data_IF_450747953746
#
_entry.id   IF_450747953746
#
_cell.length_a   1.000
_cell.length_b   1.000
_cell.length_c   1.000
_cell.angle_alpha   90.00
_cell.angle_beta   90.00
_cell.angle_gamma   90.00
#
_symmetry.space_group_name_H-M   'P 1'
#
loop_
_entity.id
_entity.type
_entity.pdbx_description
1 polymer ?
2 polymer ?
3 non-polymer ?
4 non-polymer ?
5 water ?
#
# COMPACT_ATOMS: atom_id res chain seq x y z
C UNK A 1 -5.26 -0.82 31.53
N UNK A 2 -5.50 -2.09 31.79
CA UNK A 2 -5.46 -3.07 30.68
C UNK A 2 -6.71 -2.92 29.83
N UNK A 3 -7.88 -2.68 30.41
CA UNK A 3 -9.13 -2.57 29.59
C UNK A 3 -9.01 -1.30 28.71
N UNK A 4 -8.50 -0.20 29.24
CA UNK A 4 -8.31 1.05 28.46
C UNK A 4 -7.31 0.77 27.34
N UNK A 5 -6.25 0.01 27.63
CA UNK A 5 -5.22 -0.30 26.62
C UNK A 5 -5.88 -1.07 25.48
N UNK A 6 -6.72 -2.05 25.78
CA UNK A 6 -7.41 -2.87 24.76
C UNK A 6 -8.31 -1.93 23.97
N UNK A 7 -9.09 -1.06 24.60
CA UNK A 7 -9.92 -0.10 23.84
C UNK A 7 -9.07 0.72 22.87
N UNK A 8 -7.91 1.20 23.31
CA UNK A 8 -7.04 2.04 22.47
C UNK A 8 -6.50 1.20 21.32
N UNK A 9 -6.05 -0.05 21.60
CA UNK A 9 -5.61 -0.96 20.51
C UNK A 9 -6.73 -1.15 19.51
N UNK A 10 -7.96 -1.39 19.93
CA UNK A 10 -9.06 -1.62 18.97
C UNK A 10 -9.26 -0.36 18.11
N UNK A 11 -9.27 0.81 18.72
CA UNK A 11 -9.51 2.08 17.99
C UNK A 11 -8.37 2.32 16.99
N UNK A 12 -7.14 2.05 17.43
CA UNK A 12 -5.94 2.24 16.58
C UNK A 12 -6.03 1.29 15.39
N UNK A 13 -6.38 0.03 15.63
CA UNK A 13 -6.39 -0.98 14.54
C UNK A 13 -7.52 -0.68 13.54
N UNK A 14 -8.66 -0.17 14.04
CA UNK A 14 -9.76 0.27 13.15
C UNK A 14 -9.24 1.37 12.23
N UNK A 15 -8.51 2.31 12.78
CA UNK A 15 -8.03 3.46 12.02
C UNK A 15 -6.93 3.00 11.04
N UNK A 16 -6.03 2.16 11.50
CA UNK A 16 -4.99 1.50 10.65
C UNK A 16 -5.65 0.80 9.43
N UNK A 17 -6.72 0.06 9.68
CA UNK A 17 -7.43 -0.62 8.57
C UNK A 17 -7.95 0.42 7.55
N UNK A 18 -8.44 1.56 7.99
CA UNK A 18 -8.88 2.63 7.06
C UNK A 18 -7.69 3.19 6.29
N UNK A 19 -6.52 3.37 6.94
CA UNK A 19 -5.34 3.85 6.20
C UNK A 19 -4.95 2.85 5.12
N UNK A 20 -5.02 1.56 5.43
CA UNK A 20 -4.62 0.53 4.43
C UNK A 20 -5.60 0.57 3.26
N UNK A 21 -6.91 0.73 3.55
CA UNK A 21 -7.90 0.85 2.45
C UNK A 21 -7.57 2.05 1.55
N UNK A 22 -7.12 3.19 2.09
CA UNK A 22 -6.79 4.34 1.23
C UNK A 22 -5.59 4.01 0.36
N UNK A 23 -4.54 3.39 0.92
CA UNK A 23 -3.39 2.92 0.08
C UNK A 23 -3.84 1.93 -1.00
N UNK A 24 -4.77 1.01 -0.67
CA UNK A 24 -5.28 0.04 -1.64
C UNK A 24 -5.93 0.79 -2.81
N UNK A 25 -6.71 1.83 -2.49
CA UNK A 25 -7.42 2.61 -3.50
C UNK A 25 -6.41 3.41 -4.33
N UNK A 26 -5.34 3.91 -3.75
CA UNK A 26 -4.27 4.57 -4.53
C UNK A 26 -3.72 3.55 -5.55
N UNK A 27 -3.56 2.29 -5.14
CA UNK A 27 -3.02 1.24 -6.02
C UNK A 27 -3.94 1.03 -7.21
N UNK A 28 -5.25 1.08 -6.97
CA UNK A 28 -6.22 0.94 -8.10
C UNK A 28 -6.00 2.07 -9.10
N UNK A 29 -5.78 3.28 -8.63
CA UNK A 29 -5.57 4.41 -9.56
C UNK A 29 -4.26 4.24 -10.31
N UNK A 30 -3.22 3.71 -9.68
CA UNK A 30 -1.93 3.50 -10.37
C UNK A 30 -2.07 2.47 -11.49
N UNK A 31 -2.86 1.42 -11.28
CA UNK A 31 -3.13 0.41 -12.35
C UNK A 31 -3.80 1.13 -13.52
N UNK A 32 -4.76 2.02 -13.26
CA UNK A 32 -5.44 2.72 -14.37
C UNK A 32 -4.44 3.62 -15.09
N UNK A 33 -3.56 4.30 -14.36
CA UNK A 33 -2.54 5.20 -14.95
C UNK A 33 -1.64 4.40 -15.85
N UNK A 34 -1.11 3.29 -15.39
CA UNK A 34 -0.13 2.56 -16.21
C UNK A 34 -0.85 1.93 -17.41
N UNK A 35 -2.07 1.47 -17.22
CA UNK A 35 -2.81 0.92 -18.39
C UNK A 35 -2.96 2.05 -19.42
N UNK A 36 -3.20 3.27 -18.96
CA UNK A 36 -3.34 4.42 -19.88
C UNK A 36 -2.07 4.77 -20.62
N UNK A 37 -0.95 4.69 -19.96
CA UNK A 37 0.35 4.88 -20.62
C UNK A 37 0.48 3.83 -21.74
N UNK A 38 0.28 2.54 -21.44
CA UNK A 38 0.45 1.46 -22.43
C UNK A 38 -0.48 1.71 -23.61
N UNK A 39 -1.74 2.03 -23.36
CA UNK A 39 -2.73 2.26 -24.45
C UNK A 39 -2.25 3.42 -25.32
N UNK A 40 -1.76 4.52 -24.75
CA UNK A 40 -1.25 5.66 -25.55
C UNK A 40 -0.05 5.21 -26.41
N UNK A 41 0.92 4.51 -25.84
CA UNK A 41 2.17 4.08 -26.52
C UNK A 41 1.74 3.22 -27.72
N UNK A 42 0.75 2.36 -27.53
CA UNK A 42 0.44 1.34 -28.55
C UNK A 42 -0.51 1.90 -29.62
N UNK A 43 -1.38 2.83 -29.26
CA UNK A 43 -2.48 3.28 -30.17
C UNK A 43 -2.16 4.65 -30.78
N UNK A 44 -2.88 5.02 -31.76
C UNK B 1 -12.73 11.46 -26.26
N UNK B 2 -11.89 10.68 -25.54
CA UNK B 2 -10.65 11.33 -25.01
C UNK B 2 -9.78 11.77 -26.18
N UNK B 3 -9.04 12.86 -25.97
CA UNK B 3 -8.01 13.36 -26.92
C UNK B 3 -6.93 12.28 -27.05
N UNK B 4 -6.50 11.99 -28.28
CA UNK B 4 -5.44 10.96 -28.47
C UNK B 4 -4.11 11.66 -28.78
N UNK B 5 -4.07 13.00 -28.69
CA UNK B 5 -2.93 13.89 -28.99
C UNK B 5 -1.79 13.75 -27.95
N UNK B 6 -2.03 14.13 -26.70
CA UNK B 6 -1.02 14.03 -25.61
C UNK B 6 -1.48 12.98 -24.61
N UNK B 7 -0.53 12.38 -23.91
CA UNK B 7 -0.86 11.42 -22.85
C UNK B 7 -1.35 12.21 -21.62
N UNK B 8 -2.43 11.75 -21.02
CA UNK B 8 -2.98 12.38 -19.79
C UNK B 8 -3.52 11.31 -18.83
N UNK B 9 -2.66 10.88 -17.91
CA UNK B 9 -3.08 10.01 -16.80
C UNK B 9 -2.99 10.84 -15.51
N UNK B 10 -2.96 12.17 -15.64
CA UNK B 10 -2.77 13.09 -14.53
C UNK B 10 -3.91 12.97 -13.55
N UNK B 11 -5.13 12.69 -13.96
CA UNK B 11 -6.25 12.62 -13.00
C UNK B 11 -6.10 11.36 -12.14
N UNK B 12 -5.66 10.25 -12.72
CA UNK B 12 -5.39 9.02 -11.93
C UNK B 12 -4.26 9.31 -10.95
N UNK B 13 -3.19 9.95 -11.38
CA UNK B 13 -2.02 10.19 -10.49
C UNK B 13 -2.47 11.13 -9.35
N UNK B 14 -3.30 12.14 -9.64
CA UNK B 14 -3.75 13.10 -8.60
C UNK B 14 -4.63 12.39 -7.59
N UNK B 15 -5.48 11.49 -8.05
CA UNK B 15 -6.38 10.72 -7.18
C UNK B 15 -5.51 9.81 -6.30
N UNK B 16 -4.49 9.21 -6.90
CA UNK B 16 -3.57 8.37 -6.07
C UNK B 16 -2.90 9.23 -5.01
N UNK B 17 -2.43 10.42 -5.36
CA UNK B 17 -1.78 11.33 -4.39
C UNK B 17 -2.75 11.64 -3.24
N UNK B 18 -3.99 11.95 -3.58
CA UNK B 18 -5.00 12.30 -2.56
C UNK B 18 -5.27 11.12 -1.61
N UNK B 19 -5.27 9.91 -2.13
CA UNK B 19 -5.52 8.70 -1.32
C UNK B 19 -4.31 8.46 -0.41
N UNK B 20 -3.10 8.67 -0.90
CA UNK B 20 -1.91 8.49 -0.05
C UNK B 20 -1.88 9.56 1.05
N UNK B 21 -2.35 10.78 0.78
CA UNK B 21 -2.45 11.86 1.80
C UNK B 21 -3.47 11.45 2.88
N UNK B 22 -4.61 10.91 2.44
CA UNK B 22 -5.66 10.44 3.36
C UNK B 22 -5.08 9.31 4.22
N UNK B 23 -4.35 8.39 3.60
CA UNK B 23 -3.69 7.31 4.38
C UNK B 23 -2.74 7.88 5.44
N UNK B 24 -1.94 8.89 5.08
CA UNK B 24 -0.96 9.46 6.03
C UNK B 24 -1.67 10.07 7.22
N UNK B 25 -2.78 10.75 6.97
CA UNK B 25 -3.54 11.37 8.07
C UNK B 25 -4.13 10.29 8.99
N UNK B 26 -4.65 9.21 8.42
CA UNK B 26 -5.18 8.10 9.23
C UNK B 26 -4.06 7.43 10.02
N UNK B 27 -2.88 7.22 9.44
CA UNK B 27 -1.77 6.62 10.22
C UNK B 27 -1.38 7.57 11.35
N UNK B 28 -1.43 8.88 11.12
CA UNK B 28 -1.13 9.82 12.26
C UNK B 28 -2.18 9.63 13.35
N UNK B 29 -3.43 9.49 12.97
CA UNK B 29 -4.51 9.32 13.98
C UNK B 29 -4.31 8.01 14.73
N UNK B 30 -3.96 6.92 14.05
CA UNK B 30 -3.74 5.61 14.67
C UNK B 30 -2.60 5.71 15.68
N UNK B 31 -1.51 6.35 15.31
CA UNK B 31 -0.36 6.42 16.27
C UNK B 31 -0.76 7.33 17.43
N UNK B 32 -1.53 8.41 17.21
CA UNK B 32 -1.94 9.29 18.34
C UNK B 32 -2.77 8.45 19.31
N UNK B 33 -3.69 7.62 18.82
CA UNK B 33 -4.54 6.78 19.69
C UNK B 33 -3.62 5.83 20.47
N UNK B 34 -2.64 5.21 19.82
CA UNK B 34 -1.75 4.24 20.54
C UNK B 34 -0.96 4.96 21.62
N UNK B 35 -0.41 6.13 21.30
CA UNK B 35 0.44 6.93 22.24
C UNK B 35 -0.32 7.32 23.49
N UNK B 36 -1.65 7.52 23.39
CA UNK B 36 -2.52 7.84 24.55
C UNK B 36 -2.69 6.56 25.40
N UNK B 37 -2.81 6.73 26.64
C UNK C 1 -8.32 -8.47 29.89
N UNK C 2 -9.43 -8.44 29.20
CA UNK C 2 -10.19 -9.66 28.82
C UNK C 2 -9.43 -10.47 27.74
N UNK C 3 -9.09 -11.71 28.05
CA UNK C 3 -8.43 -12.69 27.14
C UNK C 3 -9.22 -12.84 25.83
N UNK C 4 -10.56 -12.77 25.86
CA UNK C 4 -11.33 -12.93 24.60
C UNK C 4 -11.04 -11.73 23.72
N UNK C 5 -10.97 -10.53 24.30
CA UNK C 5 -10.66 -9.29 23.53
C UNK C 5 -9.24 -9.39 22.95
N UNK C 6 -8.30 -9.89 23.73
CA UNK C 6 -6.90 -10.08 23.27
C UNK C 6 -6.89 -11.02 22.08
N UNK C 7 -7.61 -12.14 22.15
CA UNK C 7 -7.58 -13.14 21.06
C UNK C 7 -8.20 -12.51 19.82
N UNK C 8 -9.25 -11.73 19.98
CA UNK C 8 -9.91 -11.05 18.86
C UNK C 8 -8.93 -10.06 18.22
N UNK C 9 -8.23 -9.28 19.03
CA UNK C 9 -7.32 -8.23 18.50
C UNK C 9 -6.20 -8.97 17.76
N UNK C 10 -5.69 -10.05 18.30
CA UNK C 10 -4.60 -10.83 17.67
C UNK C 10 -5.07 -11.32 16.31
N UNK C 11 -6.26 -11.89 16.27
CA UNK C 11 -6.80 -12.45 15.02
C UNK C 11 -6.96 -11.33 13.98
N UNK C 12 -7.48 -10.19 14.40
CA UNK C 12 -7.73 -9.03 13.52
C UNK C 12 -6.37 -8.55 13.01
N UNK C 13 -5.38 -8.42 13.85
CA UNK C 13 -4.07 -7.89 13.44
C UNK C 13 -3.33 -8.88 12.52
N UNK C 14 -3.49 -10.17 12.74
CA UNK C 14 -2.87 -11.16 11.84
C UNK C 14 -3.46 -10.99 10.43
N UNK C 15 -4.76 -10.77 10.35
CA UNK C 15 -5.50 -10.68 9.09
C UNK C 15 -5.15 -9.34 8.42
N UNK C 16 -5.00 -8.27 9.20
CA UNK C 16 -4.56 -6.96 8.70
C UNK C 16 -3.16 -7.10 8.09
N UNK C 17 -2.26 -7.82 8.78
CA UNK C 17 -0.89 -7.98 8.28
C UNK C 17 -0.92 -8.74 6.92
N UNK C 18 -1.83 -9.69 6.77
CA UNK C 18 -1.99 -10.44 5.48
C UNK C 18 -2.44 -9.46 4.40
N UNK C 19 -3.37 -8.55 4.72
CA UNK C 19 -3.87 -7.58 3.73
C UNK C 19 -2.70 -6.70 3.29
N UNK C 20 -1.89 -6.24 4.24
CA UNK C 20 -0.77 -5.33 3.90
C UNK C 20 0.22 -6.06 2.98
N UNK C 21 0.47 -7.34 3.27
CA UNK C 21 1.38 -8.12 2.44
C UNK C 21 0.82 -8.19 1.02
N UNK C 22 -0.48 -8.35 0.84
CA UNK C 22 -1.07 -8.39 -0.51
C UNK C 22 -0.87 -7.04 -1.22
N UNK C 23 -1.08 -5.93 -0.51
CA UNK C 23 -0.85 -4.59 -1.13
C UNK C 23 0.62 -4.40 -1.47
N UNK C 24 1.52 -4.89 -0.60
CA UNK C 24 2.96 -4.82 -0.86
C UNK C 24 3.32 -5.55 -2.16
N UNK C 25 2.77 -6.75 -2.31
CA UNK C 25 3.03 -7.55 -3.54
C UNK C 25 2.42 -6.87 -4.75
N UNK C 26 1.25 -6.24 -4.63
CA UNK C 26 0.69 -5.42 -5.72
C UNK C 26 1.66 -4.31 -6.13
N UNK C 27 2.27 -3.65 -5.13
CA UNK C 27 3.27 -2.62 -5.39
C UNK C 27 4.48 -3.15 -6.17
N UNK C 28 4.92 -4.35 -5.81
CA UNK C 28 6.05 -5.00 -6.51
C UNK C 28 5.68 -5.15 -8.00
N UNK C 29 4.46 -5.60 -8.26
CA UNK C 29 4.01 -5.80 -9.67
C UNK C 29 3.96 -4.46 -10.38
N UNK C 30 3.56 -3.40 -9.71
CA UNK C 30 3.52 -2.08 -10.36
C UNK C 30 4.91 -1.57 -10.71
N UNK C 31 5.89 -1.83 -9.85
CA UNK C 31 7.29 -1.50 -10.19
C UNK C 31 7.71 -2.27 -11.46
N UNK C 32 7.36 -3.57 -11.52
CA UNK C 32 7.76 -4.35 -12.72
C UNK C 32 7.09 -3.76 -13.98
N UNK C 33 5.84 -3.35 -13.84
CA UNK C 33 5.11 -2.81 -15.01
C UNK C 33 5.78 -1.53 -15.49
N UNK C 34 6.11 -0.61 -14.57
CA UNK C 34 6.71 0.67 -14.99
C UNK C 34 8.13 0.45 -15.51
N UNK C 35 8.89 -0.47 -14.92
CA UNK C 35 10.21 -0.81 -15.50
C UNK C 35 10.02 -1.38 -16.91
N UNK C 36 8.95 -2.14 -17.14
CA UNK C 36 8.66 -2.70 -18.46
C UNK C 36 8.40 -1.61 -19.46
N UNK C 37 7.66 -0.58 -19.04
CA UNK C 37 7.41 0.59 -19.92
C UNK C 37 8.74 1.27 -20.25
N UNK C 38 9.58 1.52 -19.25
CA UNK C 38 10.86 2.20 -19.51
C UNK C 38 11.67 1.33 -20.47
N UNK C 39 11.77 0.04 -20.23
CA UNK C 39 12.62 -0.84 -21.08
C UNK C 39 12.09 -0.81 -22.53
N UNK C 40 10.79 -0.81 -22.71
CA UNK C 40 10.18 -0.77 -24.05
C UNK C 40 10.55 0.52 -24.74
N UNK C 41 10.40 1.65 -24.06
CA UNK C 41 10.70 2.97 -24.67
C UNK C 41 12.19 3.05 -25.01
N UNK C 42 13.08 2.58 -24.15
CA UNK C 42 14.54 2.77 -24.33
C UNK C 42 15.10 1.75 -25.32
N UNK C 43 14.45 0.61 -25.52
CA UNK C 43 14.99 -0.39 -26.47
C UNK C 43 14.21 -0.24 -27.79
N UNK C 44 14.71 -0.87 -28.85
N UNK D 5 6.44 -5.08 -32.74
CA UNK D 5 6.58 -5.36 -31.28
C UNK D 5 5.66 -4.41 -30.49
N UNK D 6 4.83 -4.95 -29.60
CA UNK D 6 3.82 -4.16 -28.87
C UNK D 6 4.15 -4.13 -27.38
N UNK D 7 3.97 -2.98 -26.74
CA UNK D 7 4.17 -2.93 -25.26
C UNK D 7 3.06 -3.70 -24.55
N UNK D 8 3.41 -4.58 -23.63
CA UNK D 8 2.37 -5.24 -22.86
C UNK D 8 2.89 -5.59 -21.48
N UNK D 9 2.44 -4.81 -20.47
CA UNK D 9 2.75 -5.10 -19.05
C UNK D 9 1.45 -5.51 -18.38
N UNK D 10 0.50 -6.03 -19.14
CA UNK D 10 -0.80 -6.46 -18.60
C UNK D 10 -0.66 -7.60 -17.62
N UNK D 11 0.33 -8.48 -17.72
CA UNK D 11 0.43 -9.60 -16.75
C UNK D 11 0.68 -9.00 -15.35
N UNK D 12 1.60 -8.03 -15.30
CA UNK D 12 1.90 -7.35 -14.02
C UNK D 12 0.67 -6.59 -13.50
N UNK D 13 -0.04 -5.91 -14.38
CA UNK D 13 -1.21 -5.13 -13.90
C UNK D 13 -2.32 -6.07 -13.41
N UNK D 14 -2.53 -7.23 -14.08
CA UNK D 14 -3.56 -8.21 -13.68
C UNK D 14 -3.18 -8.81 -12.31
N UNK D 15 -1.92 -9.17 -12.12
CA UNK D 15 -1.48 -9.68 -10.80
C UNK D 15 -1.70 -8.58 -9.73
N UNK D 16 -1.37 -7.34 -10.06
CA UNK D 16 -1.56 -6.25 -9.08
C UNK D 16 -3.04 -6.19 -8.72
N UNK D 17 -3.93 -6.20 -9.71
CA UNK D 17 -5.39 -6.09 -9.44
C UNK D 17 -5.87 -7.26 -8.56
N UNK D 18 -5.42 -8.48 -8.83
CA UNK D 18 -5.80 -9.66 -8.03
C UNK D 18 -5.37 -9.44 -6.56
N UNK D 19 -4.15 -8.96 -6.40
CA UNK D 19 -3.57 -8.74 -5.05
C UNK D 19 -4.37 -7.64 -4.30
N UNK D 20 -4.74 -6.56 -4.98
CA UNK D 20 -5.54 -5.50 -4.36
C UNK D 20 -6.93 -6.02 -3.96
N UNK D 21 -7.53 -6.90 -4.79
CA UNK D 21 -8.85 -7.42 -4.40
C UNK D 21 -8.71 -8.38 -3.22
N UNK D 22 -7.65 -9.18 -3.21
CA UNK D 22 -7.36 -10.07 -2.07
C UNK D 22 -7.26 -9.22 -0.79
N UNK D 23 -6.53 -8.10 -0.89
CA UNK D 23 -6.35 -7.21 0.28
C UNK D 23 -7.68 -6.65 0.72
N UNK D 24 -8.58 -6.27 -0.20
CA UNK D 24 -9.89 -5.68 0.11
C UNK D 24 -10.65 -6.67 1.00
N UNK D 25 -10.69 -7.91 0.59
CA UNK D 25 -11.50 -8.92 1.29
C UNK D 25 -10.86 -9.26 2.65
N UNK D 26 -9.54 -9.26 2.75
CA UNK D 26 -8.86 -9.48 4.05
C UNK D 26 -9.17 -8.30 4.99
N UNK D 27 -9.21 -7.06 4.51
CA UNK D 27 -9.56 -5.92 5.40
C UNK D 27 -11.00 -6.04 5.90
N UNK D 28 -11.90 -6.51 5.06
CA UNK D 28 -13.29 -6.73 5.52
C UNK D 28 -13.31 -7.81 6.59
N UNK D 29 -12.50 -8.85 6.45
CA UNK D 29 -12.45 -9.92 7.45
C UNK D 29 -11.89 -9.35 8.75
N UNK D 30 -10.77 -8.59 8.70
CA UNK D 30 -10.22 -7.95 9.92
C UNK D 30 -11.31 -7.13 10.61
N UNK D 31 -12.04 -6.32 9.88
CA UNK D 31 -13.07 -5.41 10.45
C UNK D 31 -14.16 -6.28 11.10
N UNK D 32 -14.57 -7.35 10.45
CA UNK D 32 -15.59 -8.29 10.99
C UNK D 32 -15.13 -8.88 12.33
N UNK D 33 -13.89 -9.35 12.38
CA UNK D 33 -13.31 -9.93 13.60
C UNK D 33 -13.37 -8.84 14.68
N UNK D 34 -12.93 -7.62 14.38
CA UNK D 34 -12.89 -6.52 15.37
C UNK D 34 -14.29 -6.24 15.92
N UNK D 35 -15.30 -6.28 15.06
CA UNK D 35 -16.71 -5.99 15.42
C UNK D 35 -17.17 -7.02 16.46
N UNK D 36 -16.66 -8.25 16.38
CA UNK D 36 -16.98 -9.37 17.32
C UNK D 36 -16.30 -9.15 18.67
N UNK D 37 -16.80 -9.74 19.66
C UNK E 1 -2.84 -11.41 32.27
N UNK E 2 -3.13 -10.34 31.53
CA UNK E 2 -2.84 -10.29 30.06
C UNK E 2 -1.94 -9.07 29.73
N UNK E 3 -1.21 -8.51 30.71
CA UNK E 3 -0.36 -7.31 30.51
C UNK E 3 0.67 -7.56 29.40
N UNK E 4 1.33 -8.72 29.40
CA UNK E 4 2.38 -9.07 28.41
C UNK E 4 1.76 -9.21 27.00
N UNK E 5 0.61 -9.87 26.91
CA UNK E 5 -0.13 -10.00 25.64
C UNK E 5 -0.44 -8.61 25.07
N UNK E 6 -0.87 -7.70 25.93
CA UNK E 6 -1.26 -6.33 25.49
C UNK E 6 0.01 -5.62 25.03
N UNK E 7 1.12 -5.80 25.72
CA UNK E 7 2.38 -5.14 25.29
C UNK E 7 2.82 -5.68 23.92
N UNK E 8 2.69 -6.99 23.69
CA UNK E 8 3.01 -7.65 22.39
C UNK E 8 2.08 -7.11 21.29
N UNK E 9 0.79 -6.99 21.56
CA UNK E 9 -0.13 -6.43 20.53
C UNK E 9 0.30 -5.01 20.19
N UNK E 10 0.57 -4.15 21.18
CA UNK E 10 0.97 -2.75 20.96
C UNK E 10 2.26 -2.69 20.12
N UNK E 11 3.24 -3.51 20.45
CA UNK E 11 4.51 -3.51 19.73
C UNK E 11 4.27 -3.99 18.28
N UNK E 12 3.46 -5.02 18.12
CA UNK E 12 3.12 -5.56 16.78
C UNK E 12 2.42 -4.45 15.96
N UNK E 13 1.39 -3.81 16.54
CA UNK E 13 0.68 -2.77 15.78
C UNK E 13 1.56 -1.57 15.42
N UNK E 14 2.43 -1.12 16.34
CA UNK E 14 3.37 -0.02 16.06
C UNK E 14 4.24 -0.42 14.84
N UNK E 15 4.72 -1.66 14.84
CA UNK E 15 5.61 -2.15 13.74
C UNK E 15 4.81 -2.21 12.43
N UNK E 16 3.59 -2.74 12.51
CA UNK E 16 2.67 -2.79 11.35
C UNK E 16 2.47 -1.36 10.81
N UNK E 17 2.22 -0.38 11.67
CA UNK E 17 2.04 1.00 11.18
C UNK E 17 3.29 1.48 10.42
N UNK E 18 4.48 1.15 10.96
CA UNK E 18 5.75 1.51 10.27
C UNK E 18 5.79 0.87 8.87
N UNK E 19 5.34 -0.38 8.75
CA UNK E 19 5.35 -1.10 7.45
C UNK E 19 4.44 -0.32 6.47
N UNK E 20 3.25 0.06 6.97
CA UNK E 20 2.29 0.77 6.10
C UNK E 20 2.89 2.07 5.63
N UNK E 21 3.58 2.83 6.50
CA UNK E 21 4.18 4.10 6.10
C UNK E 21 5.24 3.86 5.00
N UNK E 22 6.00 2.79 5.11
CA UNK E 22 6.98 2.46 4.05
C UNK E 22 6.28 2.19 2.71
N UNK E 23 5.19 1.43 2.74
CA UNK E 23 4.43 1.17 1.50
C UNK E 23 3.86 2.48 0.95
N UNK E 24 3.36 3.35 1.83
CA UNK E 24 2.88 4.66 1.40
C UNK E 24 3.98 5.45 0.68
N UNK E 25 5.18 5.41 1.22
CA UNK E 25 6.35 6.14 0.65
C UNK E 25 6.74 5.50 -0.68
N UNK E 26 6.63 4.17 -0.79
CA UNK E 26 6.85 3.48 -2.08
C UNK E 26 5.85 4.02 -3.10
N UNK E 27 4.59 4.15 -2.68
CA UNK E 27 3.54 4.63 -3.57
C UNK E 27 3.84 6.01 -4.06
N UNK E 28 4.37 6.89 -3.21
CA UNK E 28 4.74 8.25 -3.65
C UNK E 28 5.82 8.19 -4.73
N UNK E 29 6.81 7.31 -4.55
CA UNK E 29 7.88 7.17 -5.58
C UNK E 29 7.30 6.63 -6.88
N UNK E 30 6.34 5.75 -6.78
CA UNK E 30 5.69 5.17 -8.00
C UNK E 30 4.94 6.28 -8.74
N UNK E 31 4.28 7.20 -8.02
CA UNK E 31 3.59 8.35 -8.68
C UNK E 31 4.64 9.17 -9.37
N UNK E 32 5.77 9.45 -8.73
CA UNK E 32 6.83 10.27 -9.36
C UNK E 32 7.30 9.57 -10.64
N UNK E 33 7.48 8.26 -10.58
CA UNK E 33 7.95 7.50 -11.76
C UNK E 33 6.95 7.62 -12.92
N UNK E 34 5.68 7.41 -12.67
CA UNK E 34 4.66 7.41 -13.75
C UNK E 34 4.52 8.84 -14.28
N UNK E 35 4.57 9.85 -13.41
CA UNK E 35 4.59 11.27 -13.84
C UNK E 35 5.77 11.47 -14.80
N UNK E 36 6.92 10.92 -14.43
CA UNK E 36 8.13 11.02 -15.25
C UNK E 36 7.99 10.37 -16.60
N UNK E 37 7.35 9.22 -16.67
CA UNK E 37 7.03 8.55 -17.95
C UNK E 37 6.17 9.47 -18.77
N UNK E 38 5.10 10.01 -18.20
CA UNK E 38 4.20 10.89 -18.98
C UNK E 38 4.97 12.13 -19.44
N UNK E 39 5.79 12.73 -18.59
CA UNK E 39 6.51 13.97 -18.97
C UNK E 39 7.50 13.64 -20.09
N UNK E 40 8.13 12.50 -20.05
CA UNK E 40 9.08 12.11 -21.12
C UNK E 40 8.32 12.00 -22.43
N UNK E 41 7.21 11.26 -22.39
CA UNK E 41 6.39 10.99 -23.60
C UNK E 41 5.91 12.30 -24.20
N UNK E 42 5.45 13.24 -23.38
CA UNK E 42 4.83 14.49 -23.88
C UNK E 42 5.90 15.52 -24.22
N UNK E 43 7.01 15.58 -23.49
CA UNK E 43 7.92 16.74 -23.55
C UNK E 43 9.17 16.40 -24.36
N UNK E 44 9.52 15.18 -24.50
N UNK F 5 15.84 6.42 -27.46
CA UNK F 5 15.12 7.14 -26.35
C UNK F 5 15.90 6.95 -25.04
N UNK F 6 15.73 7.87 -24.06
CA UNK F 6 16.47 7.88 -22.76
C UNK F 6 15.52 8.28 -21.62
N UNK F 7 14.44 7.55 -21.46
CA UNK F 7 13.54 7.68 -20.27
C UNK F 7 14.31 7.22 -19.04
N UNK F 8 14.19 7.97 -17.94
CA UNK F 8 15.04 7.78 -16.78
C UNK F 8 14.23 7.91 -15.49
N UNK F 9 13.52 6.86 -15.07
CA UNK F 9 12.77 6.92 -13.79
C UNK F 9 13.24 5.77 -12.91
N UNK F 10 14.34 5.12 -13.25
CA UNK F 10 14.80 3.95 -12.48
C UNK F 10 15.17 4.32 -11.05
N UNK F 11 15.52 5.55 -10.77
CA UNK F 11 15.87 5.87 -9.37
C UNK F 11 14.62 5.92 -8.51
N UNK F 12 13.51 6.42 -9.07
CA UNK F 12 12.22 6.37 -8.35
C UNK F 12 11.81 4.92 -8.14
N UNK F 13 12.00 4.11 -9.16
CA UNK F 13 11.62 2.68 -9.04
C UNK F 13 12.52 1.99 -8.01
N UNK F 14 13.82 2.34 -7.96
CA UNK F 14 14.75 1.76 -6.95
C UNK F 14 14.33 2.14 -5.54
N UNK F 15 13.99 3.41 -5.34
CA UNK F 15 13.53 3.89 -4.01
C UNK F 15 12.23 3.15 -3.65
N UNK F 16 11.32 2.95 -4.62
CA UNK F 16 10.10 2.23 -4.30
C UNK F 16 10.46 0.79 -3.89
N UNK F 17 11.38 0.14 -4.60
CA UNK F 17 11.80 -1.23 -4.26
C UNK F 17 12.36 -1.26 -2.82
N UNK F 18 13.21 -0.30 -2.51
CA UNK F 18 13.83 -0.24 -1.19
C UNK F 18 12.76 -0.06 -0.08
N UNK F 19 11.78 0.82 -0.35
CA UNK F 19 10.72 1.03 0.64
C UNK F 19 9.86 -0.23 0.79
N UNK F 20 9.56 -0.94 -0.32
CA UNK F 20 8.78 -2.18 -0.17
C UNK F 20 9.58 -3.28 0.55
N UNK F 21 10.92 -3.29 0.41
CA UNK F 21 11.73 -4.26 1.14
C UNK F 21 11.76 -3.89 2.64
N UNK F 22 11.85 -2.61 2.93
CA UNK F 22 11.77 -2.12 4.34
C UNK F 22 10.42 -2.55 4.92
N UNK F 23 9.33 -2.40 4.16
CA UNK F 23 8.03 -2.84 4.68
C UNK F 23 7.99 -4.36 4.88
N UNK F 24 8.55 -5.13 3.97
CA UNK F 24 8.53 -6.60 4.10
C UNK F 24 9.20 -7.00 5.44
N UNK F 25 10.34 -6.39 5.72
CA UNK F 25 11.13 -6.73 6.93
C UNK F 25 10.33 -6.29 8.17
N UNK F 26 9.68 -5.14 8.12
CA UNK F 26 8.83 -4.71 9.27
C UNK F 26 7.64 -5.66 9.46
N UNK F 27 7.00 -6.15 8.40
CA UNK F 27 5.90 -7.10 8.53
C UNK F 27 6.39 -8.42 9.11
N UNK F 28 7.55 -8.90 8.68
CA UNK F 28 8.11 -10.10 9.35
C UNK F 28 8.27 -9.86 10.85
N UNK F 29 8.80 -8.72 11.25
CA UNK F 29 9.01 -8.35 12.67
C UNK F 29 7.66 -8.30 13.39
N UNK F 30 6.66 -7.66 12.77
CA UNK F 30 5.34 -7.65 13.43
C UNK F 30 4.82 -9.06 13.65
N UNK F 31 4.91 -9.95 12.67
CA UNK F 31 4.40 -11.33 12.83
C UNK F 31 5.20 -12.04 13.92
N UNK F 32 6.50 -11.79 14.04
CA UNK F 32 7.34 -12.50 15.04
C UNK F 32 6.83 -12.10 16.43
N UNK F 33 6.66 -10.80 16.65
CA UNK F 33 6.16 -10.22 17.94
C UNK F 33 4.81 -10.83 18.29
N UNK F 34 3.89 -10.93 17.33
CA UNK F 34 2.55 -11.54 17.56
C UNK F 34 2.65 -12.99 17.97
N UNK F 35 3.55 -13.75 17.33
CA UNK F 35 3.60 -15.24 17.47
C UNK F 35 4.06 -15.56 18.89
N UNK F 36 4.92 -14.71 19.46
CA UNK F 36 5.57 -14.92 20.78
C UNK F 36 4.66 -14.44 21.92
N UNK F 37 4.94 -14.86 23.15
X LIG G 1 -13.38 0.05 27.89
X LIG H 1 -12.92 -2.13 26.53
X LIG I 1 -10.63 6.56 -9.94
X LIG J 1 -13.80 -1.02 -3.68
X LIG J 1 -14.87 -1.65 -3.37
X LIG J 1 -12.78 -1.55 -4.27
X LIG J 1 -13.66 0.45 -3.22
X LIG K 1 -10.67 -4.43 -6.50
X LIG K 1 -10.99 -3.77 -5.51
X LIG K 1 -11.52 -5.10 -7.18
X LIG K 1 -9.23 -4.37 -7.00
X LIG L 1 -6.03 15.92 -17.64
X LIG M 1 4.03 13.43 5.29
X LIG N 1 -4.06 15.10 17.04
X LIG O 1 4.02 13.80 2.62
X LIG O 1 3.92 14.46 3.66
X LIG O 1 4.39 12.58 2.65
X LIG O 1 3.63 14.48 1.30
X LIG P 1 -15.53 -3.64 -3.21
X LIG Q 1 -12.88 -3.46 -4.94
X LIG R 1 12.62 10.26 -4.17
X LIG S 1 3.95 -4.81 30.47
X LIG T 1 13.82 11.10 -2.36
X LIG T 1 12.75 10.52 -2.16
X LIG T 1 14.32 11.21 -3.46
X LIG T 1 14.52 11.77 -1.17
#
# INVERSE_FOLDING_TARGET
XNSQAIDNLRASLETTNQAIEAIRQAGQEMILAVQGVQDYINNX
XISLERLDVGENLKKAEEKLKKAEELLKKSEEILKKX
XNSQAIDNLRASLETTNQAIEAIRQAGQEMILAVQGVQDYINNX
XISLERLDVGENLKKAEEKLKKAEELLKKSEEILKKX
XNSQAIDNLRASLETTNQAIEAIRQAGQEMILAVQGVQDYINNX
XISLERLDVGENLKKAEEKLKKAEELLKKSEEILKKX
ZN ZN
ZN ZN
ZN ZN
ACT C O OXT CH3
ACT C O OXT CH3
ZN ZN
ZN ZN
ZN ZN
ACT C O OXT CH3
ZN ZN
ZN ZN
ZN ZN
ZN ZN
ACT C O OXT CH3
#
